data_IF_072575772118
#
_entry.id   IF_072575772118
#
_cell.length_a   1.000
_cell.length_b   1.000
_cell.length_c   1.000
_cell.angle_alpha   90.00
_cell.angle_beta   90.00
_cell.angle_gamma   90.00
#
_symmetry.space_group_name_H-M   'P 1'
#
loop_
_entity.id
_entity.type
_entity.pdbx_description
1 polymer ?
#
# COMPACT_ATOMS: atom_id res chain seq x y z
N UNK A 1 -43.92 -52.68 7.59
CA UNK A 1 -43.90 -50.98 6.77
C UNK A 1 -42.74 -49.81 7.37
N UNK A 2 -41.82 -49.82 6.46
CA UNK A 2 -40.44 -48.89 6.57
C UNK A 2 -40.66 -47.95 8.02
N UNK A 3 -40.11 -47.91 9.37
CA UNK A 3 -39.64 -47.09 10.21
C UNK A 3 -38.55 -46.69 9.95
N UNK A 4 -38.35 -45.84 9.01
CA UNK A 4 -36.63 -45.42 8.72
C UNK A 4 -36.05 -44.80 10.07
N UNK A 5 -35.41 -44.89 10.98
CA UNK A 5 -34.49 -44.44 12.09
C UNK A 5 -33.86 -43.08 11.45
N UNK A 6 -33.70 -41.93 12.66
CA UNK A 6 -33.81 -40.63 12.35
C UNK A 6 -31.68 -40.83 12.25
N UNK A 7 -31.32 -40.57 11.03
CA UNK A 7 -29.81 -39.86 11.42
C UNK A 7 -29.54 -38.41 10.74
N UNK A 8 -29.98 -37.69 11.12
CA UNK A 8 -29.45 -36.17 11.29
C UNK A 8 -28.22 -35.68 11.63
N UNK A 9 -27.42 -36.17 10.51
CA UNK A 9 -25.28 -36.18 11.14
C UNK A 9 -25.32 -34.58 11.37
N UNK A 10 -24.76 -34.55 12.44
CA UNK A 10 -24.36 -33.29 12.81
C UNK A 10 -22.98 -33.03 12.03
N UNK A 11 -23.58 -32.18 11.01
CA UNK A 11 -22.17 -31.72 10.06
C UNK A 11 -21.51 -30.63 10.94
N UNK A 12 -20.16 -30.81 12.10
CA UNK A 12 -19.48 -29.88 12.32
C UNK A 12 -19.00 -29.16 11.13
N UNK A 13 -18.96 -27.94 11.13
CA UNK A 13 -18.76 -26.63 10.52
C UNK A 13 -17.01 -26.43 10.69
N UNK A 14 -16.30 -27.20 9.91
CA UNK A 14 -14.90 -26.86 10.05
C UNK A 14 -14.57 -25.40 10.13
N UNK A 15 -14.25 -24.60 11.42
CA UNK A 15 -14.21 -23.20 11.23
C UNK A 15 -12.44 -23.24 10.49
N UNK A 16 -12.64 -23.24 9.29
CA UNK A 16 -11.29 -22.61 8.70
C UNK A 16 -11.42 -20.79 9.12
N UNK A 17 -10.14 -20.62 10.52
CA UNK A 17 -9.70 -18.91 10.36
C UNK A 17 -9.19 -19.14 9.05
N UNK A 18 -9.95 -18.51 8.19
CA UNK A 18 -9.16 -17.52 7.43
C UNK A 18 -7.94 -17.27 7.76
N UNK A 19 -5.95 -16.92 7.21
CA UNK A 19 -5.29 -16.58 7.79
C UNK A 19 -5.86 -14.97 7.70
N UNK A 20 -5.23 -14.15 8.51
CA UNK A 20 -5.28 -12.50 8.68
C UNK A 20 -4.06 -12.18 7.32
N UNK A 21 -4.46 -12.13 6.20
CA UNK A 21 -3.70 -11.58 5.47
C UNK A 21 -3.31 -10.30 5.96
N UNK A 22 -1.90 -10.35 6.35
CA UNK A 22 -1.37 -9.08 6.47
C UNK A 22 -1.28 -7.80 4.94
N UNK A 23 -1.44 -6.60 5.52
CA UNK A 23 -2.00 -6.00 4.98
C UNK A 23 -0.55 -5.75 4.19
N UNK A 24 -0.85 -5.63 3.22
CA UNK A 24 0.28 -4.86 1.99
C UNK A 24 0.11 -3.55 1.83
N UNK A 25 1.34 -2.44 2.48
CA UNK A 25 0.83 -0.87 2.48
C UNK A 25 1.31 -0.56 1.00
N UNK A 26 0.39 -0.56 0.03
CA UNK A 26 0.65 -0.11 -1.51
C UNK A 26 0.61 0.93 -2.02
N UNK A 27 1.57 2.19 -2.17
CA UNK A 27 1.00 3.11 -2.74
C UNK A 27 1.39 3.57 -4.31
N UNK A 28 0.68 4.57 -5.13
CA UNK A 28 0.96 5.02 -6.20
C UNK A 28 1.64 6.45 -6.21
N UNK A 29 1.89 6.44 -7.23
CA UNK A 29 2.22 8.17 -7.65
C UNK A 29 2.10 7.93 -8.70
N UNK A 30 1.01 9.02 -9.57
CA UNK A 30 0.65 9.23 -10.82
C UNK A 30 1.67 10.90 -11.33
N UNK A 31 2.82 10.31 -11.82
CA UNK A 31 4.00 11.59 -11.93
C UNK A 31 3.35 12.58 -13.25
N UNK A 32 3.51 13.42 -13.66
CA UNK A 32 3.34 14.02 -14.91
C UNK A 32 4.24 15.88 -14.76
N UNK A 33 4.38 16.32 -16.06
CA UNK A 33 4.99 17.91 -15.99
C UNK A 33 4.09 18.65 -15.29
N UNK A 34 2.58 18.59 -15.33
CA UNK A 34 1.72 19.79 -14.48
C UNK A 34 1.69 19.53 -12.93
N UNK A 35 1.93 18.08 -12.82
CA UNK A 35 2.07 17.57 -11.38
C UNK A 35 3.07 18.43 -10.88
N UNK A 36 4.18 19.01 -11.17
CA UNK A 36 5.59 19.46 -10.31
C UNK A 36 4.98 20.71 -9.35
N UNK A 37 5.95 20.98 -8.82
CA UNK A 37 5.95 21.89 -7.92
C UNK A 37 5.78 23.31 -8.73
N UNK A 38 6.88 23.67 -9.62
CA UNK A 38 6.56 24.90 -10.55
C UNK A 38 6.19 23.59 -12.36
N UNK A 39 4.55 23.70 -12.15
CA UNK A 39 4.41 23.38 -13.09
C UNK A 39 5.18 23.38 -14.61
N UNK A 40 5.36 21.88 -15.41
CA UNK A 40 5.86 22.40 -17.04
C UNK A 40 4.88 21.59 -17.80
N UNK A 41 5.02 21.42 -18.99
CA UNK A 41 4.69 21.19 -20.22
C UNK A 41 5.08 20.05 -21.08
N UNK A 42 6.08 19.23 -20.01
CA UNK A 42 6.74 17.76 -20.56
C UNK A 42 5.05 16.68 -20.63
N UNK A 43 4.99 16.05 -21.69
CA UNK A 43 4.10 14.99 -22.02
C UNK A 43 4.37 13.57 -20.91
N UNK A 44 5.88 13.94 -20.59
CA UNK A 44 6.57 12.41 -19.77
C UNK A 44 5.01 12.46 -18.48
N UNK A 45 5.48 11.11 -18.49
CA UNK A 45 4.43 10.48 -17.52
C UNK A 45 5.35 9.34 -17.02
N UNK A 46 4.34 8.72 -15.94
CA UNK A 46 5.23 7.78 -14.73
C UNK A 46 3.69 7.28 -13.78
N UNK A 47 3.44 5.85 -14.10
CA UNK A 47 2.67 5.10 -13.10
C UNK A 47 3.31 4.37 -11.96
N UNK A 48 3.91 4.79 -11.26
CA UNK A 48 4.82 4.33 -10.38
C UNK A 48 4.18 3.16 -9.12
N UNK A 49 4.76 2.39 -8.36
CA UNK A 49 3.86 1.59 -7.68
C UNK A 49 5.02 1.13 -6.45
N UNK A 50 4.86 1.83 -5.43
CA UNK A 50 5.41 1.47 -4.00
C UNK A 50 4.69 0.62 -3.27
N UNK A 51 5.44 -0.80 -2.81
CA UNK A 51 5.28 -1.84 -1.91
C UNK A 51 6.03 -1.65 -0.45
N UNK A 52 5.31 -1.66 0.43
CA UNK A 52 5.89 -1.63 2.01
C UNK A 52 5.66 -2.95 2.59
N UNK A 53 6.48 -3.86 2.75
CA UNK A 53 6.31 -5.02 3.72
C UNK A 53 6.89 -4.51 5.17
N UNK A 54 7.01 -4.55 6.09
CA UNK A 54 7.50 -3.74 7.38
C UNK A 54 8.68 -2.98 6.80
N UNK A 55 9.78 -3.41 6.97
CA UNK A 55 11.06 -2.47 6.48
C UNK A 55 11.30 -2.17 4.66
N UNK A 56 10.88 -3.13 4.09
CA UNK A 56 10.91 -3.36 2.84
C UNK A 56 10.10 -2.51 2.06
N UNK A 57 11.01 -1.51 1.23
CA UNK A 57 10.42 -1.08 0.27
C UNK A 57 10.51 -1.42 -1.36
N UNK A 58 9.94 -2.17 -1.95
CA UNK A 58 9.87 -2.26 -3.41
C UNK A 58 9.39 -1.53 -4.30
N UNK A 59 9.92 -0.82 -4.98
CA UNK A 59 10.02 0.48 -6.29
C UNK A 59 9.27 -0.06 -7.49
N UNK A 60 8.36 0.17 -8.23
CA UNK A 60 8.31 -0.72 -9.63
C UNK A 60 8.01 1.27 -10.11
N UNK A 61 8.47 1.52 -11.25
CA UNK A 61 8.71 2.62 -11.74
C UNK A 61 8.88 2.41 -13.25
N UNK A 62 7.67 2.71 -13.68
CA UNK A 62 7.92 2.62 -15.76
C UNK A 62 7.62 3.90 -16.11
N UNK A 63 8.61 4.73 -16.78
CA UNK A 63 8.17 6.65 -17.05
C UNK A 63 8.52 6.16 -18.97
N UNK A 64 7.59 7.00 -19.44
CA UNK A 64 7.92 7.41 -20.53
C UNK A 64 7.71 8.83 -20.96
N UNK A 65 7.91 9.30 -22.32
CA UNK A 65 7.62 10.55 -22.97
C UNK A 65 8.47 11.23 -22.50
N UNK A 66 9.34 11.51 -21.84
CA UNK A 66 9.97 12.44 -21.31
C UNK A 66 10.86 13.21 -22.37
N UNK A 67 10.90 14.60 -22.42
CA UNK A 67 11.40 15.24 -23.48
C UNK A 67 13.07 15.25 -23.72
N UNK A 68 13.91 15.19 -23.02
CA UNK A 68 15.39 15.11 -22.76
C UNK A 68 15.47 14.17 -21.90
N UNK A 69 16.86 13.32 -22.33
CA UNK A 69 17.80 12.25 -21.17
C UNK A 69 17.63 12.38 -19.95
N UNK A 70 17.08 11.21 -18.88
CA UNK A 70 17.16 11.23 -17.38
C UNK A 70 18.67 11.04 -17.23
N UNK A 71 18.73 12.31 -16.14
CA UNK A 71 20.03 12.60 -15.29
C UNK A 71 20.11 11.98 -13.75
N UNK A 72 18.81 11.88 -13.39
CA UNK A 72 18.58 11.47 -11.67
C UNK A 72 16.94 11.16 -11.70
N UNK A 73 16.68 10.62 -9.99
CA UNK A 73 15.59 10.06 -10.14
C UNK A 73 15.48 10.08 -8.48
N UNK A 74 14.44 10.43 -7.70
CA UNK A 74 14.32 10.44 -5.99
C UNK A 74 13.14 10.50 -5.68
N UNK A 75 12.66 9.91 -4.30
CA UNK A 75 12.19 10.55 -3.35
C UNK A 75 12.49 11.35 -2.36
N UNK A 76 11.39 12.44 -2.59
CA UNK A 76 11.36 13.17 -1.64
C UNK A 76 10.52 13.29 -0.86
N UNK A 77 11.15 14.20 0.53
CA UNK A 77 10.49 13.76 1.64
C UNK A 77 10.98 15.29 2.71
N UNK A 78 10.19 15.73 3.41
CA UNK A 78 8.78 15.38 4.03
C UNK A 78 8.07 17.13 3.53
N UNK A 79 7.13 17.12 2.62
CA UNK A 79 6.85 17.97 2.71
C UNK A 79 5.64 19.11 3.73
N UNK A 80 5.15 19.76 3.55
CA UNK A 80 4.89 20.58 5.07
C UNK A 80 3.71 20.36 4.92
N UNK A 81 2.66 20.43 3.61
CA UNK A 81 1.25 20.25 3.24
C UNK A 81 1.20 19.43 2.18
N UNK A 82 -0.38 18.34 2.90
CA UNK A 82 -0.40 17.26 1.94
C UNK A 82 -0.45 17.89 0.22
N UNK A 83 -0.12 16.63 -0.98
CA UNK A 83 0.06 16.36 -1.82
C UNK A 83 0.19 18.39 -1.89
N UNK A 84 1.54 19.32 -1.82
CA UNK A 84 1.76 20.03 -2.74
C UNK A 84 3.03 20.66 -1.79
N UNK A 85 3.44 21.84 -1.85
CA UNK A 85 4.87 22.13 -1.70
C UNK A 85 5.94 21.31 -2.45
N UNK A 86 7.36 21.35 -2.08
CA UNK A 86 8.50 20.63 -2.89
C UNK A 86 9.36 20.49 -1.05
N UNK A 87 10.05 19.30 -1.32
CA UNK A 87 10.82 18.93 -0.22
C UNK A 87 12.30 18.26 -0.58
N UNK A 88 13.25 18.29 0.14
CA UNK A 88 14.79 17.45 -0.05
C UNK A 88 14.75 16.10 -0.22
N UNK A 89 15.47 15.41 -1.25
CA UNK A 89 15.93 14.01 -1.54
C UNK A 89 16.05 13.38 -0.21
N UNK A 90 15.20 12.04 0.36
CA UNK A 90 15.11 11.30 1.37
C UNK A 90 15.76 10.13 0.64
N UNK A 91 15.50 9.54 -0.73
CA UNK A 91 16.41 7.97 -0.71
C UNK A 91 16.32 8.32 -2.35
N UNK A 92 17.56 8.86 -2.71
CA UNK A 92 18.14 8.49 -4.26
C UNK A 92 17.72 7.54 -4.52
N UNK A 93 17.32 7.32 -5.81
CA UNK A 93 17.21 6.10 -6.88
C UNK A 93 18.41 5.60 -7.14
N UNK A 94 19.20 4.70 -6.35
CA UNK A 94 20.79 5.09 -7.07
C UNK A 94 20.39 3.64 -8.38
N UNK A 95 21.18 3.44 -9.78
CA UNK A 95 20.95 2.66 -10.62
C UNK A 95 19.35 2.93 -11.23
N UNK A 96 18.95 3.70 -10.93
CA UNK A 96 17.53 4.74 -12.45
C UNK A 96 18.44 4.70 -13.68
N UNK A 97 17.80 4.03 -14.80
CA UNK A 97 18.18 4.33 -16.24
C UNK A 97 18.22 5.68 -16.32
N UNK A 98 19.84 5.98 -16.78
CA UNK A 98 20.36 7.41 -17.13
C UNK A 98 20.71 7.26 -18.48
N UNK A 99 20.39 8.48 -19.36
CA UNK A 99 20.48 9.27 -20.58
C UNK A 99 19.34 8.58 -21.67
N UNK A 100 18.19 8.05 -20.77
CA UNK A 100 16.90 8.16 -21.97
C UNK A 100 15.69 8.72 -21.69
N UNK A 101 14.87 8.44 -22.44
CA UNK A 101 13.72 8.95 -22.35
C UNK A 101 12.23 8.02 -21.57
N UNK A 102 12.59 7.13 -21.92
CA UNK A 102 11.54 5.86 -21.27
C UNK A 102 12.39 4.83 -20.85
N UNK A 103 11.69 4.14 -19.90
CA UNK A 103 12.20 2.77 -19.45
C UNK A 103 11.52 2.11 -18.06
N UNK A 104 12.33 1.75 -17.96
CA UNK A 104 11.48 0.78 -16.32
C UNK A 104 12.73 0.46 -15.41
N UNK A 105 12.01 0.86 -14.02
CA UNK A 105 13.43 1.00 -13.17
C UNK A 105 12.08 0.16 -11.87
N UNK A 106 13.35 -0.92 -11.20
CA UNK A 106 12.61 -1.72 -10.18
C UNK A 106 13.57 -2.13 -9.49
N UNK A 107 13.18 -1.32 -7.75
CA UNK A 107 14.56 -1.87 -6.78
C UNK A 107 13.70 -2.11 -5.61
N UNK A 108 14.45 -2.71 -4.72
CA UNK A 108 14.19 -3.02 -3.22
C UNK A 108 15.33 -2.30 -2.61
N UNK A 109 14.34 -1.64 -1.75
CA UNK A 109 15.16 -0.84 -0.42
C UNK A 109 15.05 -1.31 1.09
N UNK A 110 16.03 -1.33 1.56
CA UNK A 110 15.92 -2.07 2.94
C UNK A 110 15.98 -0.51 3.76
N UNK A 111 14.42 -0.05 4.66
CA UNK A 111 14.22 0.96 5.00
C UNK A 111 15.17 1.22 6.54
N UNK A 112 15.81 -0.17 7.18
CA UNK A 112 16.72 0.18 7.91
C UNK A 112 18.27 0.23 7.63
N UNK A 113 18.47 0.35 6.67
CA UNK A 113 19.98 0.39 6.03
C UNK A 113 19.65 1.92 5.91
N UNK A 114 21.11 2.59 6.80
CA UNK A 114 21.67 4.48 6.42
C UNK A 114 21.64 4.71 5.37
N UNK A 115 22.32 3.43 4.62
CA UNK A 115 23.25 3.83 3.15
C UNK A 115 22.11 4.11 2.45
N UNK A 116 20.56 3.93 2.29
CA UNK A 116 19.91 4.49 1.43
C UNK A 116 19.49 6.11 1.05
N UNK A 117 19.89 6.36 2.49
CA UNK A 117 19.01 7.72 2.68
C UNK A 117 20.09 8.94 2.04
N UNK A 118 19.83 9.85 1.64
CA UNK A 118 20.33 11.09 1.44
C UNK A 118 20.90 11.60 2.82
N UNK A 119 22.29 11.97 3.22
CA UNK A 119 22.81 12.00 4.29
C UNK A 119 22.16 13.36 5.23
N UNK A 120 21.87 14.41 3.97
CA UNK A 120 20.78 15.53 4.53
C UNK A 120 19.72 15.40 5.21
N UNK A 121 19.27 14.59 4.45
CA UNK A 121 17.87 14.00 5.45
C UNK A 121 18.53 12.81 6.06
N UNK A 122 19.08 12.04 6.36
CA UNK A 122 19.33 11.24 7.58
C UNK A 122 19.90 12.00 8.88
N UNK A 123 20.73 12.94 8.55
CA UNK A 123 20.69 13.83 9.87
C UNK A 123 19.71 15.23 10.44
N UNK A 124 18.63 14.98 9.47
CA UNK A 124 17.32 16.18 9.48
C UNK A 124 16.52 15.06 11.12
N UNK A 125 17.09 13.88 10.56
CA UNK A 125 15.82 12.35 11.38
C UNK A 125 16.55 11.96 12.67
N UNK A 126 17.96 12.54 13.04
CA UNK A 126 17.79 11.71 14.19
C UNK A 126 19.85 11.48 13.58
N UNK A 127 20.00 11.14 12.72
CA UNK A 127 21.34 10.80 11.90
C UNK A 127 21.32 9.10 11.87
N UNK A 128 19.79 8.13 11.96
CA UNK A 128 19.74 6.82 12.07
C UNK A 128 18.56 6.55 11.58
N UNK A 129 18.50 5.82 10.87
CA UNK A 129 17.64 4.92 9.89
C UNK A 129 16.55 4.54 10.23
N UNK A 130 16.43 4.52 11.69
CA UNK A 130 15.36 4.43 12.19
C UNK A 130 14.33 5.84 12.47
N UNK A 131 15.05 6.65 12.97
CA UNK A 131 14.42 7.91 12.81
C UNK A 131 13.93 8.58 11.34
N UNK A 132 15.16 8.40 10.22
CA UNK A 132 14.44 8.43 8.64
C UNK A 132 13.68 7.95 8.11
N UNK A 133 13.00 6.21 8.62
CA UNK A 133 11.79 5.69 7.79
C UNK A 133 11.10 5.74 8.91
N UNK A 134 10.89 5.79 10.09
CA UNK A 134 10.04 6.92 10.65
C UNK A 134 9.50 8.31 10.22
N UNK A 135 10.03 8.84 9.78
CA UNK A 135 9.87 10.07 9.33
C UNK A 135 8.85 10.03 7.94
N UNK A 136 9.74 9.17 7.25
CA UNK A 136 9.07 8.91 6.01
C UNK A 136 7.67 8.39 5.81
N UNK A 137 7.74 6.99 6.66
CA UNK A 137 6.21 5.82 6.79
C UNK A 137 5.11 7.02 7.54
N UNK A 138 5.21 8.06 8.70
CA UNK A 138 4.34 8.92 9.32
C UNK A 138 4.19 9.33 7.64
N UNK A 139 4.63 10.17 6.71
CA UNK A 139 4.53 11.18 5.48
C UNK A 139 4.11 10.77 4.67
N UNK A 140 4.32 9.11 4.49
CA UNK A 140 3.24 8.24 3.54
C UNK A 140 1.75 8.64 3.82
N UNK A 141 1.36 8.17 5.00
CA UNK A 141 0.58 8.27 5.62
C UNK A 141 -0.22 9.64 5.06
N UNK A 142 0.73 10.91 5.55
CA UNK A 142 -0.13 12.33 5.21
C UNK A 142 0.45 12.81 3.80
N UNK A 143 0.35 11.73 2.90
CA UNK A 143 0.74 11.97 1.25
C UNK A 143 1.61 12.95 1.41
N UNK A 144 2.75 13.11 2.16
CA UNK A 144 3.64 13.84 1.87
C UNK A 144 5.19 13.89 0.99
N UNK A 145 4.98 12.46 0.73
CA UNK A 145 5.85 12.04 -0.01
C UNK A 145 5.30 12.05 -1.49
N UNK A 146 6.96 12.29 -2.64
CA UNK A 146 6.47 12.38 -3.84
C UNK A 146 7.88 11.55 -4.37
N UNK A 147 7.41 10.98 -5.95
CA UNK A 147 8.64 10.94 -6.76
C UNK A 147 8.84 11.58 -7.47
N UNK A 148 9.85 11.81 -8.01
CA UNK A 148 10.39 13.06 -9.30
C UNK A 148 11.56 12.51 -10.09
N UNK A 149 11.15 12.70 -11.27
CA UNK A 149 12.36 12.18 -12.13
C UNK A 149 12.92 13.71 -12.95
N UNK A 150 14.06 13.74 -13.21
CA UNK A 150 14.54 14.50 -13.54
C UNK A 150 15.66 14.26 -14.48
N UNK A 151 15.72 15.28 -15.84
CA UNK A 151 15.86 15.91 -17.29
C UNK A 151 17.02 16.53 -17.35
N UNK A 152 18.28 16.38 -18.27
CA UNK A 152 19.24 17.59 -18.76
C UNK A 152 18.38 19.21 -19.00
N UNK A 153 16.94 18.91 -19.56
CA UNK A 153 16.25 20.20 -19.72
C UNK A 153 15.39 20.58 -18.32
N UNK A 154 15.10 20.12 -17.70
CA UNK A 154 14.08 19.94 -16.54
C UNK A 154 14.96 18.83 -15.09
N UNK A 155 16.29 20.20 -14.74
CA UNK A 155 16.81 19.54 -13.58
C UNK A 155 16.37 19.75 -12.32
N UNK A 156 15.32 20.58 -12.55
CA UNK A 156 14.52 20.72 -10.34
C UNK A 156 13.21 19.51 -10.96
N UNK A 157 12.95 18.75 -11.68
CA UNK A 157 11.80 17.83 -12.01
C UNK A 157 11.13 17.95 -13.47
N UNK A 158 11.02 16.56 -13.94
CA UNK A 158 10.03 16.83 -15.38
C UNK A 158 9.28 16.12 -14.81
N UNK A 159 8.83 15.34 -14.22
CA UNK A 159 7.86 15.05 -13.69
C UNK A 159 7.79 14.37 -12.60
N UNK A 160 6.24 14.73 -11.73
CA UNK A 160 6.28 14.69 -10.29
C UNK A 160 5.18 13.99 -10.29
N UNK A 161 4.78 12.89 -9.13
CA UNK A 161 4.10 12.43 -8.71
C UNK A 161 4.03 12.19 -7.24
N UNK A 162 2.94 12.43 -5.91
CA UNK A 162 2.79 12.06 -4.78
C UNK A 162 2.41 10.53 -4.70
N UNK A 163 3.07 9.85 -3.59
CA UNK A 163 2.61 8.76 -3.09
C UNK A 163 1.41 8.62 -2.40
N UNK A 164 0.23 7.98 -3.15
CA UNK A 164 -1.12 8.07 -2.16
C UNK A 164 -1.22 6.46 -1.78
N UNK A 165 -1.67 6.17 -0.91
CA UNK A 165 -2.38 4.86 -0.48
C UNK A 165 -3.24 4.48 -1.53
N UNK A 166 -2.98 2.91 -1.66
CA UNK A 166 -3.92 2.12 -2.40
C UNK A 166 -4.36 1.12 -2.18
N UNK A 167 -3.78 0.72 -0.94
CA UNK A 167 -4.37 -0.19 0.23
C UNK A 167 -5.62 -0.34 0.10
N UNK A 168 -6.62 -1.51 -0.39
CA UNK A 168 -8.15 -1.64 0.01
C UNK A 168 -8.17 -1.82 1.75
N UNK A 169 -8.46 -0.95 2.80
CA UNK A 169 -8.48 -1.82 4.21
C UNK A 169 -9.45 -2.96 4.32
N UNK A 170 -8.94 -3.47 4.73
CA UNK A 170 -9.18 -5.50 4.61
C UNK A 170 -10.84 -4.87 5.66
N UNK A 171 -11.96 -5.30 4.99
CA UNK A 171 -13.33 -4.90 5.14
C UNK A 171 -13.38 -5.89 6.77
N UNK A 172 -13.15 -5.41 7.77
CA UNK A 172 -13.43 -6.06 8.62
C UNK A 172 -14.97 -6.91 8.60
N UNK A 173 -15.47 -8.16 8.78
CA UNK A 173 -16.19 -8.72 8.95
C UNK A 173 -16.48 -8.61 10.18
N UNK A 174 -17.47 -8.08 10.68
CA UNK A 174 -18.23 -7.80 11.86
C UNK A 174 -19.86 -8.85 11.26
N UNK A 175 -20.05 -8.68 10.64
CA UNK A 175 -21.62 -9.46 10.44
C UNK A 175 -21.07 -10.78 10.20
N UNK A 176 -20.12 -11.03 9.61
CA UNK A 176 -20.29 -13.16 9.63
C UNK A 176 -20.03 -13.70 11.22
N UNK A 177 -19.62 -13.19 11.83
CA UNK A 177 -19.55 -13.84 13.52
C UNK A 177 -21.18 -13.54 14.04
N UNK A 178 -22.19 -11.86 13.58
CA UNK A 178 -23.16 -11.62 13.52
C UNK A 178 -24.53 -12.60 13.37
N UNK A 179 -23.83 -12.93 11.93
CA UNK A 179 -25.18 -13.81 10.98
C UNK A 179 -24.95 -15.54 11.94
N UNK A 180 -23.72 -15.61 12.21
CA UNK A 180 -22.96 -17.07 12.57
C UNK A 180 -23.69 -17.30 13.88
N UNK A 181 -24.00 -16.39 14.94
CA UNK A 181 -24.27 -15.93 16.24
C UNK A 181 -25.75 -16.02 15.80
N UNK A 182 -26.51 -15.18 14.87
CA UNK A 182 -28.13 -15.56 14.85
C UNK A 182 -28.42 -16.47 14.29
N UNK A 183 -27.42 -17.09 13.32
CA UNK A 183 -28.07 -18.76 13.28
C UNK A 183 -27.61 -19.76 14.27
N UNK A 184 -27.27 -19.73 15.05
CA UNK A 184 -26.58 -20.99 16.01
C UNK A 184 -27.83 -20.47 16.83
N UNK A 185 -28.14 -18.80 17.54
CA UNK A 185 -29.86 -18.89 18.17
C UNK A 185 -30.94 -19.21 17.19
N UNK A 186 -31.31 -19.32 16.17
CA UNK A 186 -31.93 -19.61 15.55
C UNK A 186 -32.35 -21.05 15.58
N UNK A 187 -31.26 -21.66 15.19
CA UNK A 187 -31.16 -23.32 15.25
C UNK A 187 -31.63 -23.56 16.84
N UNK A 188 -31.52 -22.86 17.78
CA UNK A 188 -31.40 -23.06 19.14
C UNK A 188 -32.81 -23.35 19.72
N UNK A 189 -33.43 -22.08 19.38
CA UNK A 189 -34.82 -21.61 19.51
C UNK A 189 -36.09 -22.82 18.40
N UNK A 190 -35.26 -23.44 17.44
CA UNK A 190 -35.92 -24.18 16.68
C UNK A 190 -36.30 -25.33 17.31
N UNK A 191 -34.85 -26.12 17.82
CA UNK A 191 -34.85 -27.49 18.64
C UNK A 191 -35.80 -27.47 19.51
N UNK A 192 -35.97 -26.62 20.32
CA UNK A 192 -36.68 -26.13 21.55
C UNK A 192 -37.96 -26.54 21.18
N UNK A 193 -38.96 -25.76 19.86
CA UNK A 193 -40.26 -25.90 19.71
C UNK A 193 -40.64 -26.68 19.13
N UNK A 194 -39.80 -28.48 19.54
CA UNK A 194 -40.43 -29.85 18.76
C UNK A 194 -41.29 -30.13 20.28
N UNK A 195 -42.56 -30.23 19.55
CA UNK A 195 -43.39 -30.57 20.82
C UNK A 195 -43.35 -32.13 21.10
N UNK A 196 -42.99 -32.31 21.99
CA UNK A 196 -43.38 -33.75 22.81
C UNK A 196 -44.35 -34.54 22.80
N UNK A 197 -44.04 -35.59 21.31
CA UNK A 197 -45.21 -36.03 20.60
C UNK A 197 -45.78 -36.94 21.89
N UNK A 198 -46.59 -37.18 23.12
CA UNK A 198 -47.56 -37.84 23.86
C UNK A 198 -47.40 -38.79 23.19
N UNK A 199 -46.79 -39.94 23.84
CA UNK A 199 -47.07 -41.31 24.11
C UNK A 199 -48.75 -41.48 24.63
N UNK A 200 -49.69 -41.80 23.69
CA UNK A 200 -51.12 -42.24 24.45
C UNK A 200 -51.10 -43.81 23.96
N UNK A 201 -50.91 -44.71 24.83
CA UNK A 201 -50.95 -46.18 24.96
C UNK A 201 -50.60 -46.97 24.29
#
# INVERSE_FOLDING_TARGET
MKKVISALALTVSALTVAPASQAQDVYRAVSSGPAEATPNASPGYSIATFEIDGNILTADIPFSDLTTPTVSAHLHCCTTDSLAGAAGVAIPLFGFPLGVTSGNYTQTFDLSDPAIYNPTFLAAFGGTATGASAAMLDALTGNQVYLNIHTSLYPGGEIRGFLTDTSVAAIPEPATWGMLGAGLAGLAILSRRRPALFKQA
#
